data_IF_300859539299
#
_entry.id   IF_300859539299
#
_cell.length_a   1.000
_cell.length_b   1.000
_cell.length_c   1.000
_cell.angle_alpha   90.00
_cell.angle_beta   90.00
_cell.angle_gamma   90.00
#
_symmetry.space_group_name_H-M   'P 1'
#
loop_
_entity.id
_entity.type
_entity.pdbx_description
1 polymer ?
#
# COMPACT_ATOMS: atom_id res chain seq x y z
N UNK A 1 27.81 -0.62 31.00
CA UNK A 1 27.84 -0.14 29.66
C UNK A 1 27.10 0.79 29.83
N UNK A 2 27.64 1.94 30.74
CA UNK A 2 27.07 3.31 30.74
C UNK A 2 27.71 4.65 30.93
N UNK A 3 27.70 5.31 29.84
CA UNK A 3 28.76 6.32 28.91
C UNK A 3 28.34 6.46 28.29
N UNK A 4 28.71 5.58 27.28
CA UNK A 4 29.45 5.78 25.45
C UNK A 4 28.16 6.60 25.05
N UNK A 5 28.49 7.79 24.22
CA UNK A 5 27.62 8.66 23.31
C UNK A 5 28.04 8.44 21.87
N UNK A 6 27.70 7.51 21.10
CA UNK A 6 28.11 7.03 19.70
C UNK A 6 28.08 8.60 19.11
N UNK A 7 28.87 8.67 18.29
CA UNK A 7 29.16 9.55 17.33
C UNK A 7 28.24 9.85 15.77
N UNK A 8 27.85 11.03 15.54
CA UNK A 8 27.04 11.30 14.88
C UNK A 8 27.04 9.91 13.40
N UNK A 9 28.49 9.98 12.76
CA UNK A 9 28.66 8.55 11.90
C UNK A 9 28.89 7.58 12.34
N UNK A 10 28.33 6.87 13.76
CA UNK A 10 28.55 5.66 13.75
C UNK A 10 26.65 5.41 14.07
N UNK A 11 26.11 6.48 14.18
CA UNK A 11 24.58 6.31 14.53
C UNK A 11 23.85 6.32 12.90
N UNK A 12 24.64 6.68 12.12
CA UNK A 12 24.20 7.03 10.61
C UNK A 12 24.29 5.39 10.13
N UNK A 13 25.76 5.01 10.03
CA UNK A 13 25.98 3.68 9.80
C UNK A 13 25.21 3.05 10.73
N UNK A 14 24.81 2.62 11.61
CA UNK A 14 23.88 1.60 12.43
C UNK A 14 22.63 1.76 11.79
N UNK A 15 21.78 2.84 11.38
CA UNK A 15 20.63 3.06 10.76
C UNK A 15 20.68 2.90 9.49
N UNK A 16 22.11 3.09 9.01
CA UNK A 16 21.86 2.42 7.26
C UNK A 16 21.99 1.07 7.30
N UNK A 17 22.29 0.20 7.88
CA UNK A 17 22.77 -1.41 8.49
C UNK A 17 20.63 -1.35 8.26
N UNK A 18 20.25 -1.25 9.13
CA UNK A 18 18.46 -1.45 9.05
C UNK A 18 18.00 -0.99 8.05
N UNK A 19 17.90 -0.47 7.41
CA UNK A 19 17.65 0.71 6.39
C UNK A 19 17.76 -0.55 5.06
N UNK A 20 19.23 -1.21 5.00
CA UNK A 20 19.56 -2.35 4.21
C UNK A 20 18.60 -3.57 4.22
N UNK A 21 18.44 -3.78 5.90
CA UNK A 21 17.83 -5.46 5.83
C UNK A 21 16.63 -5.12 5.12
N UNK A 22 15.79 -3.71 5.90
CA UNK A 22 14.25 -3.56 5.50
C UNK A 22 14.01 -3.44 3.59
N UNK A 23 15.20 -2.42 3.02
CA UNK A 23 15.27 -2.90 1.32
C UNK A 23 15.73 -4.30 0.92
N UNK A 24 16.12 -5.53 1.45
CA UNK A 24 16.53 -6.46 1.18
C UNK A 24 15.07 -7.56 1.37
N UNK A 25 14.25 -7.09 2.15
CA UNK A 25 13.04 -7.86 2.91
C UNK A 25 12.14 -7.40 1.66
N UNK A 26 11.98 -5.79 1.16
CA UNK A 26 11.27 -5.64 0.48
C UNK A 26 11.57 -5.50 -1.60
N UNK A 27 12.57 -6.01 -1.70
CA UNK A 27 13.00 -6.70 -2.94
C UNK A 27 12.51 -7.89 -3.25
N UNK A 28 12.37 -9.07 -2.42
CA UNK A 28 11.95 -10.39 -1.84
C UNK A 28 10.37 -10.64 -1.81
N UNK A 29 9.65 -9.26 -1.42
CA UNK A 29 8.50 -9.20 -1.58
C UNK A 29 7.70 -9.13 -2.71
N UNK A 30 5.91 -9.31 -2.82
CA UNK A 30 5.30 -9.23 -3.75
C UNK A 30 4.70 -7.68 -3.47
N UNK A 31 5.32 -6.95 -5.02
CA UNK A 31 4.66 -5.55 -5.27
C UNK A 31 3.45 -4.91 -4.26
N UNK A 32 2.44 -5.72 -4.29
CA UNK A 32 1.05 -5.68 -3.39
C UNK A 32 1.10 -5.20 -2.00
N UNK A 33 1.90 -6.25 -1.83
CA UNK A 33 2.40 -6.45 -0.23
C UNK A 33 3.36 -5.28 0.22
N UNK A 34 3.81 -5.15 -0.08
CA UNK A 34 4.53 -3.41 -0.02
C UNK A 34 4.10 -2.45 0.11
N UNK A 35 2.92 -1.75 -1.51
CA UNK A 35 2.21 -0.84 -1.45
C UNK A 35 0.94 -1.25 -0.47
N UNK A 36 0.98 -2.25 0.05
CA UNK A 36 -0.29 -1.97 1.30
C UNK A 36 0.46 -1.63 2.49
N UNK A 37 1.59 -1.96 2.70
CA UNK A 37 2.23 -1.86 3.91
C UNK A 37 2.55 -0.83 4.10
N UNK A 38 3.17 0.08 2.82
CA UNK A 38 3.62 1.66 2.81
C UNK A 38 2.41 2.25 2.65
N UNK A 39 0.85 2.17 2.15
CA UNK A 39 0.01 2.77 2.75
C UNK A 39 -0.83 2.65 4.60
N UNK A 40 -0.56 1.74 4.65
CA UNK A 40 -0.71 1.43 6.49
C UNK A 40 0.07 2.06 7.20
N UNK A 41 1.52 1.58 6.86
CA UNK A 41 2.30 2.72 7.58
C UNK A 41 1.97 4.12 7.59
N UNK A 42 1.79 4.64 6.26
CA UNK A 42 1.61 6.27 6.00
C UNK A 42 0.27 6.55 6.98
N UNK A 43 -0.75 5.58 6.80
CA UNK A 43 -2.13 6.14 7.38
C UNK A 43 -1.37 6.21 8.98
N UNK A 44 -1.02 5.31 9.43
CA UNK A 44 -0.89 5.10 10.83
C UNK A 44 0.14 6.45 11.63
N UNK A 45 1.35 6.77 10.57
CA UNK A 45 2.13 7.73 10.79
C UNK A 45 1.28 9.27 10.98
N UNK A 46 0.07 9.27 9.94
CA UNK A 46 -0.61 10.38 9.90
C UNK A 46 -1.81 10.49 10.43
N UNK A 47 -2.30 9.81 11.61
CA UNK A 47 -3.28 9.63 12.31
C UNK A 47 -3.57 10.95 12.98
N UNK A 48 -3.00 11.40 13.13
CA UNK A 48 -2.76 12.69 14.04
C UNK A 48 -2.61 14.27 13.09
N UNK A 49 -2.86 14.02 11.88
CA UNK A 49 -2.80 15.18 10.58
C UNK A 49 -3.77 15.93 10.64
N UNK A 50 -3.99 16.67 9.71
CA UNK A 50 -5.15 17.31 9.28
C UNK A 50 -6.16 16.50 8.65
N UNK A 51 -7.41 16.75 8.71
CA UNK A 51 -8.30 15.99 7.93
C UNK A 51 -8.33 15.78 6.49
N UNK A 52 -7.55 16.78 5.92
CA UNK A 52 -7.11 16.39 4.24
C UNK A 52 -6.10 15.19 4.14
N UNK A 53 -5.34 15.49 5.25
CA UNK A 53 -3.80 14.29 5.09
C UNK A 53 -4.90 13.06 5.12
N UNK A 54 -5.31 13.06 6.33
CA UNK A 54 -6.25 11.69 6.66
C UNK A 54 -7.40 11.06 6.05
N UNK A 55 -7.63 11.65 5.13
CA UNK A 55 -8.95 11.63 4.09
C UNK A 55 -8.08 10.79 2.98
N UNK A 56 -6.99 11.37 2.24
CA UNK A 56 -5.83 10.88 1.81
C UNK A 56 -5.38 9.93 1.64
N UNK A 57 -5.12 9.63 3.07
CA UNK A 57 -4.56 8.17 3.28
C UNK A 57 -5.42 7.64 3.41
N UNK A 58 -6.50 7.94 4.09
CA UNK A 58 -7.55 6.75 4.23
C UNK A 58 -8.18 6.15 2.99
N UNK A 59 -8.11 6.85 1.19
CA UNK A 59 -8.66 6.42 0.29
C UNK A 59 -7.60 5.47 -0.12
N UNK A 60 -6.39 6.21 -0.01
CA UNK A 60 -5.21 4.99 -1.02
C UNK A 60 -5.10 4.02 -0.08
N UNK A 61 -5.49 3.75 1.69
CA UNK A 61 -5.24 2.06 1.75
C UNK A 61 -6.21 2.07 1.71
N UNK A 62 -7.47 1.86 1.73
CA UNK A 62 -8.87 1.25 1.36
C UNK A 62 -8.49 0.30 -0.42
N UNK A 63 -7.91 1.75 -1.23
CA UNK A 63 -7.65 0.99 -2.61
C UNK A 63 -6.61 -0.09 -2.18
N UNK A 64 -5.48 0.07 -1.98
CA UNK A 64 -4.35 -1.20 -1.80
C UNK A 64 -4.81 -2.34 -1.06
N UNK A 65 -5.66 -1.88 -0.20
CA UNK A 65 -6.45 -3.39 0.36
C UNK A 65 -7.52 -4.29 -0.16
N UNK A 66 -8.11 -3.01 -1.44
CA UNK A 66 -8.91 -3.87 -2.72
C UNK A 66 -7.81 -4.39 -3.22
N UNK A 67 -6.76 -4.27 -3.72
CA UNK A 67 -6.31 -4.71 -4.87
C UNK A 67 -5.26 -5.97 -4.57
N UNK A 68 -4.94 -5.60 -2.70
CA UNK A 68 -4.46 -6.93 -2.00
C UNK A 68 -5.24 -7.77 -2.26
N UNK A 69 -6.19 -7.99 -1.71
CA UNK A 69 -7.40 -8.72 -2.01
C UNK A 69 -7.02 -9.49 -3.29
N UNK A 70 -7.59 -8.48 -4.34
CA UNK A 70 -7.44 -9.43 -5.77
C UNK A 70 -5.95 -10.43 -5.92
N UNK A 71 -4.89 -9.56 -5.59
CA UNK A 71 -3.54 -10.38 -5.62
C UNK A 71 -3.63 -11.65 -4.64
N UNK A 72 -4.33 -11.67 -3.53
CA UNK A 72 -3.95 -12.77 -2.71
C UNK A 72 -5.18 -13.54 -3.74
N UNK A 73 -5.79 -13.94 -4.47
CA UNK A 73 -6.76 -14.45 -4.77
C UNK A 73 -6.12 -15.09 -6.26
N UNK A 74 -5.35 -14.05 -6.70
CA UNK A 74 -4.40 -14.97 -7.74
C UNK A 74 -2.99 -15.35 -7.38
N UNK A 75 -2.71 -15.41 -6.32
CA UNK A 75 -1.58 -15.52 -5.81
C UNK A 75 -1.68 -16.81 -5.34
N UNK A 76 -3.05 -17.26 -4.20
CA UNK A 76 -3.42 -19.33 -3.97
C UNK A 76 -3.96 -19.38 -5.05
N UNK A 77 -4.67 -18.97 -6.44
CA UNK A 77 -4.13 -19.83 -7.59
C UNK A 77 -3.52 -20.01 -8.20
N UNK A 78 -2.20 -19.25 -8.17
CA UNK A 78 -0.99 -19.71 -8.86
C UNK A 78 -0.48 -20.15 -7.60
N UNK A 79 -0.29 -20.60 -6.55
CA UNK A 79 -0.03 -21.24 -5.36
C UNK A 79 -0.61 -23.04 -5.58
N UNK A 80 -1.72 -23.05 -5.87
CA UNK A 80 -2.66 -24.36 -6.47
C UNK A 80 -1.92 -24.88 -7.50
N UNK A 81 -2.01 -23.88 -8.47
CA UNK A 81 -1.38 -24.62 -10.25
C UNK A 81 0.40 -25.45 -9.66
N UNK A 82 1.49 -24.59 -9.23
CA UNK A 82 2.36 -24.62 -8.64
C UNK A 82 2.72 -26.00 -7.69
N UNK A 83 2.07 -25.51 -7.30
CA UNK A 83 2.44 -27.24 -5.66
C UNK A 83 1.15 -27.53 -5.66
N UNK A 84 0.09 -27.67 -6.34
CA UNK A 84 -1.07 -28.56 -6.30
C UNK A 84 -1.38 -29.26 -7.19
N UNK A 85 -2.31 -29.65 -7.32
CA UNK A 85 -3.52 -30.42 -8.81
C UNK A 85 -3.52 -29.19 -10.09
N UNK A 86 -3.42 -28.11 -9.57
CA UNK A 86 -4.62 -26.91 -10.42
C UNK A 86 -3.64 -26.74 -11.95
N UNK A 87 -4.45 -26.79 -12.88
CA UNK A 87 -4.60 -26.79 -14.04
C UNK A 87 -4.44 -25.65 -14.23
N UNK A 88 -3.46 -24.79 -15.80
CA UNK A 88 -3.55 -23.41 -16.66
C UNK A 88 -4.91 -23.64 -17.02
N UNK A 89 -5.84 -22.53 -17.35
CA UNK A 89 -6.97 -22.52 -17.95
C UNK A 89 -6.57 -21.04 -18.07
N UNK A 90 -7.52 -20.69 -19.06
CA UNK A 90 -8.36 -19.80 -20.06
C UNK A 90 -8.70 -18.66 -18.46
N UNK A 91 -9.68 -19.11 -17.75
CA UNK A 91 -10.22 -18.26 -16.58
C UNK A 91 -8.68 -17.79 -15.88
N UNK A 92 -7.88 -18.37 -15.49
CA UNK A 92 -6.63 -18.22 -14.47
C UNK A 92 -6.13 -17.30 -15.36
N UNK A 93 -5.35 -17.35 -16.76
CA UNK A 93 -5.24 -16.74 -17.40
C UNK A 93 -5.68 -14.81 -17.65
N UNK A 94 -7.29 -14.69 -17.89
CA UNK A 94 -7.71 -13.69 -17.80
C UNK A 94 -8.14 -13.35 -16.48
N UNK A 95 -8.10 -14.00 -15.76
CA UNK A 95 -8.00 -13.59 -14.25
C UNK A 95 -6.66 -12.72 -14.01
N UNK A 96 -5.64 -13.39 -14.24
CA UNK A 96 -3.60 -12.28 -14.21
C UNK A 96 -3.99 -11.33 -15.17
N UNK A 97 -4.62 -11.47 -15.97
CA UNK A 97 -4.44 -10.24 -16.96
C UNK A 97 -5.57 -9.49 -16.70
N UNK A 98 -6.44 -9.49 -15.74
CA UNK A 98 -7.53 -8.10 -14.82
C UNK A 98 -6.48 -7.70 -13.92
N UNK A 99 -5.82 -8.61 -13.53
CA UNK A 99 -5.68 -8.05 -12.04
C UNK A 99 -4.17 -6.98 -12.36
N UNK A 100 -3.53 -7.64 -13.68
CA UNK A 100 -2.35 -6.80 -14.07
C UNK A 100 -3.13 -5.46 -14.26
N UNK A 101 -4.07 -5.39 -14.97
CA UNK A 101 -4.55 -3.90 -15.80
C UNK A 101 -5.37 -3.62 -14.78
N UNK A 102 -5.79 -3.97 -13.43
CA UNK A 102 -6.44 -3.04 -12.55
C UNK A 102 -4.90 -2.15 -11.44
N UNK A 103 -3.83 -2.89 -11.43
CA UNK A 103 -2.82 -2.49 -11.14
C UNK A 103 -1.91 -1.30 -11.80
N UNK A 104 -2.08 -0.99 -12.89
CA UNK A 104 -1.54 -0.68 -13.69
C UNK A 104 -2.16 0.79 -13.68
N UNK A 105 -3.85 0.78 -13.88
CA UNK A 105 -4.36 1.65 -13.76
C UNK A 105 -5.11 2.46 -11.90
N UNK A 106 -4.42 1.56 -11.09
CA UNK A 106 -4.55 2.00 -9.65
C UNK A 106 -2.84 2.67 -9.72
N UNK A 107 -1.90 2.48 -10.22
CA UNK A 107 -0.40 3.40 -10.22
C UNK A 107 -1.10 4.24 -10.98
N UNK A 108 -1.70 4.49 -12.48
CA UNK A 108 -2.20 6.00 -12.81
C UNK A 108 -3.09 6.93 -12.19
N UNK A 109 -3.64 6.50 -11.73
CA UNK A 109 -4.60 6.74 -10.70
C UNK A 109 -3.70 7.43 -9.87
N UNK A 110 -3.29 6.69 -8.62
CA UNK A 110 -2.26 7.60 -8.08
C UNK A 110 -1.42 8.12 -8.26
N UNK A 111 -0.71 8.32 -9.50
CA UNK A 111 0.21 9.69 -9.91
C UNK A 111 -0.72 10.78 -9.69
N UNK A 112 -1.68 10.42 -10.26
CA UNK A 112 -2.48 11.74 -10.96
C UNK A 112 -3.05 12.48 -9.96
N UNK A 113 -3.15 11.45 -8.51
CA UNK A 113 -3.85 11.72 -7.34
C UNK A 113 -2.86 12.54 -6.75
N UNK A 114 -1.84 12.57 -6.58
CA UNK A 114 -0.77 12.55 -5.78
C UNK A 114 -0.65 13.87 -6.44
N UNK A 115 -0.29 14.11 -7.62
CA UNK A 115 -0.19 15.51 -8.17
C UNK A 115 -1.55 16.56 -7.71
N UNK A 116 -2.55 16.11 -7.74
CA UNK A 116 -3.64 17.15 -8.12
C UNK A 116 -4.03 17.78 -5.98
N UNK A 117 -3.19 16.53 -5.16
CA UNK A 117 -2.95 16.85 -3.77
C UNK A 117 -1.72 17.35 -3.27
N UNK A 118 -1.30 17.60 -4.26
CA UNK A 118 0.03 17.91 -3.90
C UNK A 118 -0.19 19.82 -4.25
N UNK A 119 -1.04 20.24 -5.01
CA UNK A 119 -1.93 21.29 -5.50
C UNK A 119 -3.10 21.67 -4.85
N UNK A 120 -3.04 20.94 -3.22
CA UNK A 120 -4.08 21.38 -2.69
C UNK A 120 -5.47 21.07 -3.45
N UNK A 121 -5.60 20.36 -4.37
CA UNK A 121 -7.05 19.88 -4.86
C UNK A 121 -7.30 18.57 -4.75
N UNK A 122 -8.38 18.52 -3.56
CA UNK A 122 -9.56 17.44 -3.50
C UNK A 122 -9.80 16.48 -4.32
N UNK A 123 -8.89 15.46 -4.49
CA UNK A 123 -9.19 14.06 -6.01
C UNK A 123 -9.96 13.08 -5.49
N UNK A 124 -11.09 12.94 -5.30
CA UNK A 124 -12.28 11.77 -5.26
C UNK A 124 -12.15 10.64 -6.20
N UNK A 125 -11.88 9.45 -5.49
CA UNK A 125 -12.61 8.50 -6.63
C UNK A 125 -13.52 7.85 -6.68
N UNK A 126 -14.34 7.41 -7.51
CA UNK A 126 -15.44 7.42 -7.40
C UNK A 126 -16.21 6.40 -6.68
N UNK A 127 -15.25 4.76 -6.55
CA UNK A 127 -15.20 3.79 -5.58
C UNK A 127 -15.11 4.08 -4.44
N UNK A 128 -13.75 4.75 -4.35
CA UNK A 128 -12.61 4.33 -2.25
C UNK A 128 -13.35 5.70 -1.94
N UNK A 129 -14.02 6.98 -2.38
CA UNK A 129 -14.04 7.90 -2.19
C UNK A 129 -15.08 7.82 -1.11
N UNK A 130 -16.33 7.12 -1.74
CA UNK A 130 -17.57 7.46 -0.94
C UNK A 130 -17.06 6.74 0.36
N UNK A 131 -16.33 5.55 0.27
CA UNK A 131 -16.32 4.47 1.52
C UNK A 131 -15.23 5.26 2.46
N UNK A 132 -14.27 6.09 1.92
CA UNK A 132 -13.07 6.79 2.60
C UNK A 132 -13.98 7.74 3.57
N UNK A 133 -15.09 8.55 2.92
CA UNK A 133 -16.08 10.06 3.38
C UNK A 133 -16.43 8.68 4.40
N UNK A 134 -17.32 7.61 4.08
CA UNK A 134 -17.85 6.98 5.22
C UNK A 134 -17.52 6.59 6.88
N UNK A 135 -16.32 6.42 6.58
CA UNK A 135 -15.13 5.39 7.40
C UNK A 135 -14.62 6.94 8.13
N UNK A 136 -14.64 7.95 7.52
CA UNK A 136 -13.78 9.50 8.52
C UNK A 136 -15.59 10.05 9.03
N UNK A 137 -16.31 9.87 8.39
CA UNK A 137 -17.66 10.57 9.31
C UNK A 137 -18.21 10.19 10.77
N UNK A 138 -17.83 8.65 10.50
CA UNK A 138 -17.97 7.99 11.57
C UNK A 138 -17.47 8.50 12.98
N UNK A 139 -16.16 9.25 12.98
CA UNK A 139 -15.32 9.92 13.82
C UNK A 139 -16.27 11.59 14.68
N UNK A 140 -17.19 11.83 14.54
CA UNK A 140 -18.22 12.58 14.86
C UNK A 140 -19.22 12.15 15.71
N UNK A 141 -19.39 11.51 16.91
CA UNK A 141 -20.17 11.03 17.80
C UNK A 141 -19.60 11.55 19.29
N UNK A 142 -20.66 12.44 19.81
CA UNK A 142 -20.25 13.57 20.74
C UNK A 142 -19.44 12.73 22.42
#
# INVERSE_FOLDING_TARGET
MNGYNPREDEREKASNGYLMSVMAVMVGMPLPIINLLATVIFYIANRRATYFVKWHCTQAMISQFTIFIMNSVGFSWTMHIIFGEGKLTNSYLAYLATIFLFNVAELIVNIATATKVRKGIHSEWWFWGPLTTLLLQKKKQP
#
